data_IF_550293327766
#
_entry.id   IF_550293327766
#
_cell.length_a   1.000
_cell.length_b   1.000
_cell.length_c   1.000
_cell.angle_alpha   90.00
_cell.angle_beta   90.00
_cell.angle_gamma   90.00
#
_symmetry.space_group_name_H-M   'P 1'
#
loop_
_entity.id
_entity.type
_entity.pdbx_description
1 polymer ?
#
# COMPACT_ATOMS: atom_id res chain seq x y z
N UNK A 1 12.99 14.16 6.56
CA UNK A 1 11.78 14.07 7.50
C UNK A 1 11.42 14.96 7.32
N UNK A 2 9.72 15.04 6.77
CA UNK A 2 8.88 16.05 6.96
C UNK A 2 8.87 17.08 8.67
N UNK A 3 8.30 17.93 8.39
CA UNK A 3 8.10 18.64 9.76
C UNK A 3 6.57 18.19 9.93
N UNK A 4 5.68 17.44 11.43
CA UNK A 4 4.35 17.28 11.37
C UNK A 4 4.45 17.69 12.80
N UNK A 5 3.01 18.68 12.83
CA UNK A 5 2.39 19.11 14.05
C UNK A 5 1.96 17.49 15.43
N UNK A 6 1.92 18.46 16.53
CA UNK A 6 1.89 17.60 17.39
C UNK A 6 0.57 16.14 17.11
N UNK A 7 -0.57 16.73 16.32
CA UNK A 7 -1.65 16.46 16.23
C UNK A 7 -1.01 15.13 14.92
N UNK A 8 -0.44 14.99 14.22
CA UNK A 8 0.19 14.25 13.14
C UNK A 8 0.99 13.08 13.79
N UNK A 9 1.64 13.91 14.83
CA UNK A 9 2.62 13.15 15.75
C UNK A 9 1.91 11.53 16.44
N UNK A 10 0.62 12.00 17.21
CA UNK A 10 0.11 11.27 17.85
C UNK A 10 -0.29 10.47 17.28
N UNK A 11 -1.43 10.96 15.66
CA UNK A 11 -1.59 10.09 15.03
C UNK A 11 -0.59 8.76 14.31
N UNK A 12 0.59 9.57 14.28
CA UNK A 12 1.35 8.64 13.83
C UNK A 12 2.03 7.48 14.92
N UNK A 13 1.51 8.14 15.49
CA UNK A 13 2.10 6.49 16.67
C UNK A 13 1.22 5.78 17.12
N UNK A 14 0.17 6.29 16.80
CA UNK A 14 -1.16 5.37 16.95
C UNK A 14 -1.40 4.18 15.56
N UNK A 15 -1.29 4.92 14.46
CA UNK A 15 -1.55 4.03 13.31
C UNK A 15 -0.46 3.04 13.39
N UNK A 16 0.96 3.48 13.58
CA UNK A 16 2.49 2.48 13.75
C UNK A 16 2.11 1.92 14.40
N UNK A 17 1.41 1.66 15.70
CA UNK A 17 1.19 0.93 17.22
C UNK A 17 0.17 -0.25 16.05
N UNK A 18 -1.10 0.44 15.61
CA UNK A 18 -2.06 -0.47 14.88
C UNK A 18 -1.28 -1.23 13.91
N UNK A 19 -0.82 -0.69 13.19
CA UNK A 19 0.37 -1.89 12.22
C UNK A 19 0.87 -3.12 12.56
N UNK A 20 1.50 -2.52 13.57
CA UNK A 20 3.54 -3.24 14.33
C UNK A 20 1.78 -4.71 14.77
N UNK A 21 0.76 -4.06 15.54
CA UNK A 21 -0.08 -5.24 16.60
C UNK A 21 -0.66 -6.59 15.89
N UNK A 22 -1.13 -5.86 14.10
CA UNK A 22 -1.50 -6.57 13.03
C UNK A 22 -1.02 -7.22 12.17
N UNK A 23 0.59 -6.76 12.87
CA UNK A 23 1.93 -7.98 11.60
C UNK A 23 1.69 -7.63 10.50
N UNK A 24 1.22 -6.40 10.33
CA UNK A 24 1.33 -5.79 8.60
C UNK A 24 2.85 -5.32 8.21
N UNK A 25 3.85 -4.83 9.74
CA UNK A 25 4.89 -3.45 9.15
C UNK A 25 6.00 -4.80 10.62
N UNK A 26 7.08 -4.58 10.41
CA UNK A 26 8.03 -4.76 11.48
C UNK A 26 9.37 -3.83 11.59
N UNK A 27 9.83 -3.29 12.39
CA UNK A 27 11.00 -2.63 11.95
C UNK A 27 12.16 -2.93 11.49
N UNK A 28 12.48 -2.03 10.88
CA UNK A 28 13.94 -2.58 9.84
C UNK A 28 15.37 -1.65 10.28
N UNK A 29 16.19 -2.48 9.57
CA UNK A 29 17.72 -1.99 9.64
C UNK A 29 17.87 -1.15 8.58
N UNK A 30 17.55 -1.79 7.23
CA UNK A 30 17.64 -1.59 5.88
C UNK A 30 18.28 -0.14 5.62
N UNK A 31 19.01 0.30 4.79
CA UNK A 31 19.55 1.92 4.35
C UNK A 31 18.44 1.92 3.16
N UNK A 32 17.24 1.57 3.23
CA UNK A 32 16.47 2.41 2.61
C UNK A 32 14.88 3.09 3.33
N UNK A 33 14.61 4.52 3.04
CA UNK A 33 13.86 5.50 4.11
C UNK A 33 13.06 6.25 2.96
N UNK A 34 11.60 5.71 2.61
CA UNK A 34 10.80 6.55 2.05
C UNK A 34 10.22 7.49 3.33
N UNK A 35 10.31 9.04 2.83
CA UNK A 35 9.49 9.50 4.04
C UNK A 35 7.83 9.12 4.02
N UNK A 36 7.64 9.42 4.79
CA UNK A 36 5.86 9.60 4.97
C UNK A 36 5.65 11.13 5.22
N UNK A 37 4.49 10.44 4.42
CA UNK A 37 3.53 11.92 4.24
C UNK A 37 2.07 11.84 4.68
N UNK A 38 1.15 13.03 5.41
CA UNK A 38 0.19 12.81 5.70
C UNK A 38 -1.24 13.22 4.73
N UNK A 39 -2.11 12.41 4.38
CA UNK A 39 -3.22 12.84 3.90
C UNK A 39 -4.71 13.22 4.79
N UNK A 40 -5.45 14.35 4.01
CA UNK A 40 -6.85 13.95 5.34
C UNK A 40 -7.55 13.22 4.37
N UNK A 41 -7.83 12.49 5.09
CA UNK A 41 -9.60 11.64 4.67
C UNK A 41 -10.49 12.36 4.73
N UNK A 42 -11.74 12.13 3.84
CA UNK A 42 -13.24 13.27 3.98
C UNK A 42 -13.58 13.67 5.37
N UNK A 43 -13.36 12.16 6.29
CA UNK A 43 -13.93 11.81 7.52
C UNK A 43 -13.14 12.75 9.04
N UNK A 44 -11.87 13.71 8.08
CA UNK A 44 -10.86 14.17 9.33
C UNK A 44 -9.95 13.72 9.59
N UNK A 45 -10.00 12.46 9.59
CA UNK A 45 -8.81 11.67 9.92
C UNK A 45 -7.48 11.68 9.00
N UNK A 46 -6.36 11.17 9.78
CA UNK A 46 -5.29 10.90 8.77
C UNK A 46 -4.90 10.16 8.22
N UNK A 47 -4.28 9.87 7.08
CA UNK A 47 -4.18 8.49 6.83
C UNK A 47 -2.54 8.98 6.15
N UNK A 48 -1.58 7.59 6.60
CA UNK A 48 -0.10 7.20 6.43
C UNK A 48 -0.20 7.17 5.23
N UNK A 49 0.39 7.99 4.48
CA UNK A 49 1.09 7.65 2.84
C UNK A 49 2.56 7.72 2.63
N UNK A 50 3.33 6.59 2.31
CA UNK A 50 4.84 6.41 1.75
C UNK A 50 5.05 7.05 0.62
N UNK A 51 5.62 8.50 0.68
CA UNK A 51 6.10 8.82 -1.03
C UNK A 51 7.34 7.61 -1.55
N UNK A 52 6.80 7.06 -2.44
CA UNK A 52 6.96 5.74 -2.72
C UNK A 52 7.95 6.06 -4.43
N UNK A 53 7.80 7.30 -4.45
CA UNK A 53 7.98 7.88 -5.82
C UNK A 53 9.49 7.39 -6.50
N UNK A 54 10.09 7.72 -5.74
CA UNK A 54 11.87 7.24 -5.87
C UNK A 54 11.86 5.50 -6.36
N UNK A 55 11.50 4.98 -5.68
CA UNK A 55 11.13 3.42 -5.75
C UNK A 55 10.08 2.84 -6.69
N UNK A 56 8.86 3.75 -7.16
CA UNK A 56 8.75 3.10 -8.11
C UNK A 56 9.26 3.75 -9.73
N UNK A 57 10.29 4.74 -9.39
CA UNK A 57 10.92 5.38 -10.93
C UNK A 57 12.22 3.74 -11.29
N UNK A 58 12.76 3.40 -10.34
CA UNK A 58 13.39 2.13 -10.21
C UNK A 58 12.95 0.77 -9.93
N UNK A 59 11.35 0.45 -10.15
CA UNK A 59 10.65 -0.42 -10.55
C UNK A 59 10.39 -0.65 -12.13
N UNK A 60 10.61 -2.15 -12.15
CA UNK A 60 10.28 -2.25 -13.58
C UNK A 60 8.55 -2.42 -13.85
N UNK A 61 8.03 -1.95 -14.31
CA UNK A 61 6.49 -1.79 -14.70
C UNK A 61 5.83 -3.05 -15.41
N UNK A 62 5.53 -3.55 -14.88
CA UNK A 62 4.36 -4.80 -15.28
C UNK A 62 3.60 -4.35 -16.12
N UNK A 63 3.83 -4.26 -17.57
CA UNK A 63 2.69 -4.36 -17.94
C UNK A 63 1.85 -5.76 -18.23
N UNK A 64 0.92 -5.73 -17.29
CA UNK A 64 -0.10 -7.14 -17.49
C UNK A 64 -1.01 -6.50 -18.69
N UNK A 65 -1.02 -6.99 -20.01
CA UNK A 65 -2.12 -6.30 -20.45
C UNK A 65 -3.68 -6.96 -19.86
N UNK A 66 -4.71 -5.60 -19.26
CA UNK A 66 -5.54 -5.85 -19.04
C UNK A 66 -6.47 -6.28 -20.28
N UNK A 67 -7.44 -7.14 -19.76
CA UNK A 67 -8.39 -7.23 -20.93
C UNK A 67 -9.71 -5.81 -21.23
N UNK A 68 -10.04 -6.20 -22.55
CA UNK A 68 -10.76 -5.19 -22.96
C UNK A 68 -12.15 -5.37 -21.87
N UNK A 69 -13.19 -4.31 -21.80
CA UNK A 69 -13.96 -3.96 -20.58
C UNK A 69 -14.83 -4.76 -21.44
N UNK A 70 -15.08 -4.48 -23.27
CA UNK A 70 -15.52 -5.06 -24.26
C UNK A 70 -15.92 -6.76 -24.04
N UNK A 71 -14.47 -7.03 -23.87
CA UNK A 71 -14.04 -8.23 -24.16
C UNK A 71 -14.70 -9.12 -22.66
N UNK A 72 -14.49 -8.38 -21.24
CA UNK A 72 -15.09 -9.31 -20.41
C UNK A 72 -16.95 -8.88 -20.18
N UNK A 73 -17.12 -8.21 -20.91
CA UNK A 73 -18.75 -7.89 -21.04
C UNK A 73 -19.14 -8.76 -22.07
N UNK A 74 -18.42 -9.28 -23.08
CA UNK A 74 -19.10 -10.38 -24.16
C UNK A 74 -18.93 -11.83 -23.57
N UNK A 75 -17.73 -12.10 -22.66
CA UNK A 75 -17.70 -13.69 -22.16
C UNK A 75 -18.91 -13.39 -21.33
N UNK A 76 -19.81 -12.38 -20.47
CA UNK A 76 -20.55 -12.27 -19.73
C UNK A 76 -22.17 -12.49 -20.40
N UNK A 77 -22.19 -12.17 -21.39
CA UNK A 77 -23.25 -12.34 -22.27
C UNK A 77 -23.86 -13.78 -21.93
N UNK A 78 -25.32 -13.81 -21.82
CA UNK A 78 -26.16 -14.75 -21.36
C UNK A 78 -26.31 -15.16 -19.80
N UNK A 79 -25.17 -14.48 -19.35
CA UNK A 79 -25.34 -14.52 -17.45
C UNK A 79 -26.67 -13.74 -17.41
N UNK A 80 -27.70 -14.79 -16.77
CA UNK A 80 -29.07 -14.00 -16.31
C UNK A 80 -28.71 -13.73 -14.81
N UNK A 81 -27.90 -14.17 -14.21
CA UNK A 81 -27.58 -13.87 -12.39
C UNK A 81 -25.83 -13.23 -12.75
N UNK A 82 -25.51 -12.12 -11.88
CA UNK A 82 -24.98 -12.05 -11.82
C UNK A 82 -23.94 -11.63 -10.34
N UNK A 83 -23.11 -11.59 -9.70
CA UNK A 83 -22.59 -11.70 -8.06
C UNK A 83 -21.44 -10.63 -8.57
N UNK A 84 -21.10 -9.72 -7.59
CA UNK A 84 -19.80 -9.12 -7.89
C UNK A 84 -19.00 -9.44 -6.20
N UNK A 85 -17.86 -9.47 -5.93
CA UNK A 85 -16.76 -9.92 -4.85
C UNK A 85 -16.26 -8.62 -4.93
N UNK A 86 -16.14 -8.03 -3.95
CA UNK A 86 -15.41 -6.71 -4.04
C UNK A 86 -14.42 -6.96 -2.66
N UNK A 87 -13.01 -6.74 -3.15
CA UNK A 87 -11.84 -7.69 -2.13
C UNK A 87 -11.30 -5.97 -1.77
N UNK A 88 -12.43 -5.45 -0.84
CA UNK A 88 -11.55 -3.68 -0.26
C UNK A 88 -10.45 -3.91 0.65
N UNK A 89 -10.20 -5.14 1.06
CA UNK A 89 -9.00 -4.92 2.14
C UNK A 89 -7.74 -6.07 0.95
N UNK A 90 -8.04 -6.58 0.15
CA UNK A 90 -7.40 -7.64 -0.95
C UNK A 90 -5.78 -7.09 -0.08
N UNK A 91 -5.20 -5.78 -0.66
CA UNK A 91 -3.67 -5.27 -0.50
C UNK A 91 -3.42 -5.44 0.97
N UNK A 92 -3.88 -5.28 2.00
CA UNK A 92 -3.68 -5.84 3.13
C UNK A 92 -3.39 -7.64 3.07
N UNK A 93 -4.05 -8.43 2.64
CA UNK A 93 -3.73 -9.84 2.45
C UNK A 93 -2.66 -10.63 1.96
N UNK A 94 -2.61 -9.65 0.85
CA UNK A 94 -1.04 -10.29 -0.31
C UNK A 94 0.01 -9.27 0.51
N UNK A 95 0.52 -10.74 0.86
CA UNK A 95 2.36 -10.68 1.33
C UNK A 95 3.20 -10.18 0.36
N UNK A 96 3.95 -9.42 0.98
CA UNK A 96 5.47 -9.04 -0.64
C UNK A 96 6.33 -10.03 -0.27
N UNK A 97 6.73 -10.57 -1.22
CA UNK A 97 7.72 -11.33 -1.43
C UNK A 97 9.28 -10.91 -0.67
N UNK A 98 9.72 -11.68 0.30
CA UNK A 98 11.05 -11.39 0.94
C UNK A 98 12.29 -10.61 0.68
N UNK A 99 12.71 -10.77 -1.24
CA UNK A 99 13.53 -9.73 -1.67
C UNK A 99 12.86 -8.78 -2.23
N UNK A 100 11.66 -8.21 -1.35
CA UNK A 100 10.88 -7.02 -1.53
C UNK A 100 10.82 -6.04 -0.72
N UNK A 101 10.83 -6.86 0.60
CA UNK A 101 10.39 -6.49 1.54
C UNK A 101 11.36 -4.95 2.45
N UNK A 102 12.48 -5.55 1.94
CA UNK A 102 13.63 -4.33 2.44
C UNK A 102 13.62 -2.83 1.92
N UNK A 103 12.67 -3.04 0.44
CA UNK A 103 12.58 -2.00 -0.38
C UNK A 103 11.68 -1.24 0.16
N UNK A 104 10.42 -1.76 1.25
CA UNK A 104 9.52 -1.13 1.40
C UNK A 104 9.52 -0.34 2.75
N UNK A 105 10.91 -0.04 3.14
CA UNK A 105 10.95 0.77 4.01
C UNK A 105 10.66 1.97 4.42
N UNK A 106 9.88 2.59 5.57
CA UNK A 106 9.44 4.05 6.05
C UNK A 106 10.30 4.51 6.82
N UNK A 107 10.43 6.02 6.95
CA UNK A 107 11.17 6.27 7.61
C UNK A 107 10.08 7.42 9.14
N UNK A 108 10.67 7.13 10.09
CA UNK A 108 9.32 7.77 10.78
C UNK A 108 10.37 8.59 12.47
N UNK A 109 10.00 9.84 13.02
CA UNK A 109 10.33 9.71 14.07
C UNK A 109 10.90 9.37 15.30
N UNK A 110 9.57 8.03 15.03
CA UNK A 110 9.78 6.72 15.78
C UNK A 110 10.59 5.27 15.27
N UNK A 111 11.69 5.90 14.74
CA UNK A 111 12.44 4.71 13.97
C UNK A 111 11.73 4.31 12.51
N UNK A 112 12.08 3.41 12.02
CA UNK A 112 12.52 2.98 10.53
C UNK A 112 11.39 1.33 10.51
N UNK A 113 10.37 1.29 9.78
CA UNK A 113 9.59 0.00 9.66
C UNK A 113 9.57 -0.26 7.92
N UNK A 114 9.23 -1.33 8.00
CA UNK A 114 8.67 -1.79 6.72
C UNK A 114 7.97 -2.58 6.57
N UNK A 115 7.48 -2.73 5.56
CA UNK A 115 5.96 -3.80 5.35
C UNK A 115 5.57 -5.12 4.66
N UNK A 116 5.16 -5.90 5.50
CA UNK A 116 5.37 -7.48 5.11
C UNK A 116 4.89 -7.86 4.16
N UNK A 117 3.12 -6.74 3.90
CA UNK A 117 2.17 -6.32 2.68
C UNK A 117 2.10 -5.88 2.14
N UNK A 118 1.50 -5.91 0.81
CA UNK A 118 1.62 -4.97 -0.04
C UNK A 118 0.79 -3.68 0.12
N UNK A 119 1.39 -2.63 0.44
CA UNK A 119 0.76 -1.44 0.80
C UNK A 119 0.65 -0.61 -0.43
N UNK A 120 -0.42 0.58 0.20
CA UNK A 120 -1.29 1.08 -0.74
C UNK A 120 0.26 2.29 -1.86
N UNK A 121 -0.22 2.87 -3.08
CA UNK A 121 0.69 3.55 -3.79
C UNK A 121 1.84 3.12 -4.36
N UNK A 122 1.85 1.36 -3.97
CA UNK A 122 2.74 0.67 -5.21
C UNK A 122 2.42 0.66 -6.57
N UNK A 123 3.34 0.89 -7.83
CA UNK A 123 2.96 0.79 -9.35
C UNK A 123 1.91 -0.66 -9.60
N UNK A 124 3.03 -1.52 -9.49
CA UNK A 124 2.38 -3.14 -9.26
C UNK A 124 1.35 -3.52 -8.58
N UNK A 125 0.74 -2.93 -7.84
CA UNK A 125 -0.20 -3.36 -6.87
C UNK A 125 -1.57 -3.86 -7.29
N UNK A 126 -2.01 -2.88 -8.35
CA UNK A 126 -3.12 -3.85 -9.14
C UNK A 126 -2.75 -4.79 -10.28
N UNK A 127 -1.43 -5.13 -10.32
CA UNK A 127 -1.32 -6.09 -11.25
C UNK A 127 -1.28 -7.42 -10.90
N UNK A 128 -0.63 -7.44 -9.19
CA UNK A 128 -0.96 -8.66 -8.15
C UNK A 128 -2.31 -8.58 -7.81
N UNK A 129 -3.28 -7.89 -7.87
CA UNK A 129 -4.79 -8.69 -7.33
C UNK A 129 -5.55 -9.15 -8.10
N UNK A 130 -5.32 -8.96 -9.46
CA UNK A 130 -5.69 -9.95 -10.15
C UNK A 130 -5.32 -11.16 -11.13
#
# INVERSE_FOLDING_TARGET
PYRLSPIELADMKKQIKYLLTKGLIRPSTSPYGAPVLFTPKPDGSLCICIDNRALNKQTIKNKYPFPRIDDLLDQLRGATIFSKLDLQSGYWQIRLADDSIHKTVFQTRYGSYEYLVMPFGFTNAHSKLT
#
